data_IF_137974923448
#
_entry.id   IF_137974923448
#
_cell.length_a   1.000
_cell.length_b   1.000
_cell.length_c   1.000
_cell.angle_alpha   90.00
_cell.angle_beta   90.00
_cell.angle_gamma   90.00
#
_symmetry.space_group_name_H-M   'P 1'
#
loop_
_entity.id
_entity.type
_entity.pdbx_description
1 polymer ?
#
# COMPACT_ATOMS: atom_id res chain seq x y z
N UNK A 1 -12.65 -11.90 -2.19
CA UNK A 1 -11.95 -12.64 -0.45
C UNK A 1 -10.68 -13.67 -1.19
N UNK A 2 -11.02 -15.45 -2.11
CA UNK A 2 -10.51 -16.19 -2.48
C UNK A 2 -8.99 -15.80 -3.01
N UNK A 3 -9.43 -14.71 -4.01
CA UNK A 3 -8.01 -14.24 -4.75
C UNK A 3 -7.12 -13.26 -4.31
N UNK A 4 -7.72 -12.62 -2.92
CA UNK A 4 -6.72 -11.68 -2.19
C UNK A 4 -6.00 -12.85 -1.34
N UNK A 5 -6.58 -14.18 -0.54
CA UNK A 5 -6.07 -14.92 0.35
C UNK A 5 -4.72 -15.39 -0.72
N UNK A 6 -5.11 -16.02 -1.53
CA UNK A 6 -4.03 -16.57 -2.66
C UNK A 6 -3.04 -15.63 -3.04
N UNK A 7 -3.18 -14.55 -3.31
CA UNK A 7 -2.19 -13.40 -4.08
C UNK A 7 -1.23 -13.11 -2.18
N UNK A 8 -1.87 -13.39 -1.18
CA UNK A 8 -1.46 -12.83 -0.04
C UNK A 8 -0.50 -13.71 0.34
N UNK A 9 -0.67 -15.53 0.17
CA UNK A 9 -0.10 -16.39 0.37
C UNK A 9 1.00 -16.73 -0.73
N UNK A 10 1.12 -15.80 -1.92
CA UNK A 10 1.95 -16.08 -3.16
C UNK A 10 2.94 -14.84 -2.89
N UNK A 11 2.51 -13.65 -2.03
CA UNK A 11 3.17 -12.63 -1.63
C UNK A 11 4.67 -12.96 -0.28
N UNK A 12 4.15 -14.03 0.11
CA UNK A 12 4.88 -14.87 1.32
C UNK A 12 6.14 -15.50 1.23
N UNK A 13 5.57 -16.14 -0.70
CA UNK A 13 6.86 -17.01 -1.13
C UNK A 13 7.99 -16.38 -1.92
N UNK A 14 7.16 -14.54 -2.21
CA UNK A 14 7.53 -13.90 -3.07
C UNK A 14 7.88 -12.73 -2.80
N UNK A 15 8.58 -12.37 -1.55
CA UNK A 15 8.56 -10.80 -0.77
C UNK A 15 9.14 -9.34 -1.79
N UNK A 16 10.01 -10.17 -2.40
CA UNK A 16 10.42 -9.01 -2.92
C UNK A 16 10.28 -8.23 -4.40
N UNK A 17 8.90 -8.78 -4.78
CA UNK A 17 8.46 -8.51 -6.32
C UNK A 17 7.03 -7.25 -5.35
N UNK A 18 7.56 -6.38 -5.31
CA UNK A 18 6.66 -4.77 -5.37
C UNK A 18 5.54 -4.84 -6.34
N UNK A 19 5.19 -4.88 -7.31
CA UNK A 19 4.28 -5.30 -8.15
C UNK A 19 3.41 -6.12 -7.76
N UNK A 20 3.85 -7.25 -7.15
CA UNK A 20 3.14 -8.64 -6.67
C UNK A 20 2.35 -7.79 -5.50
N UNK A 21 2.73 -7.28 -4.76
CA UNK A 21 2.38 -6.26 -3.52
C UNK A 21 1.57 -5.20 -3.86
N UNK A 22 1.82 -4.36 -5.00
CA UNK A 22 1.17 -3.56 -5.26
C UNK A 22 -0.05 -4.07 -6.23
N UNK A 23 -0.40 -5.19 -6.85
CA UNK A 23 -1.42 -5.60 -7.45
C UNK A 23 -2.58 -5.92 -5.81
N UNK A 24 -2.10 -6.57 -5.07
CA UNK A 24 -2.68 -7.09 -4.17
C UNK A 24 -3.40 -5.84 -3.40
N UNK A 25 -2.23 -4.68 -3.29
CA UNK A 25 -2.97 -3.69 -2.64
C UNK A 25 -4.24 -2.78 -3.42
N UNK A 26 -4.02 -2.67 -4.23
CA UNK A 26 -5.38 -2.55 -5.27
C UNK A 26 -6.49 -3.57 -5.30
N UNK A 27 -6.12 -4.43 -5.82
CA UNK A 27 -7.72 -5.57 -5.30
C UNK A 27 -8.01 -5.53 -4.38
N UNK A 28 -7.45 -5.14 -2.78
CA UNK A 28 -8.33 -5.11 -1.34
C UNK A 28 -8.80 -3.44 -2.02
N UNK A 29 -8.07 -2.11 -2.53
CA UNK A 29 -9.00 -1.13 -2.15
C UNK A 29 -10.24 -0.97 -3.90
N UNK A 30 -9.69 -1.85 -4.45
CA UNK A 30 -11.29 -1.63 -5.95
C UNK A 30 -12.63 -2.93 -5.39
N UNK A 31 -12.28 -3.78 -4.43
CA UNK A 31 -13.23 -5.14 -3.79
C UNK A 31 -13.35 -4.38 -2.33
N UNK A 32 -13.03 -3.19 -1.94
CA UNK A 32 -13.94 -2.65 -0.82
C UNK A 32 -13.11 -3.90 0.61
N UNK A 33 -12.01 -4.53 0.59
CA UNK A 33 -11.60 -5.63 0.62
C UNK A 33 -10.70 -5.18 2.32
N UNK A 34 -10.12 -3.86 2.11
CA UNK A 34 -9.14 -3.14 3.23
C UNK A 34 -9.36 -4.04 5.05
N UNK A 35 -11.15 -3.94 5.48
CA UNK A 35 -11.08 -4.02 6.80
C UNK A 35 -11.02 -5.88 6.94
N UNK A 36 -10.94 -6.54 5.80
CA UNK A 36 -10.82 -7.86 6.29
C UNK A 36 -9.71 -8.71 6.25
N UNK A 37 -8.03 -7.49 6.09
CA UNK A 37 -7.46 -7.57 6.51
C UNK A 37 -6.09 -6.64 7.85
N UNK A 38 -5.31 -7.42 8.25
CA UNK A 38 -4.84 -6.50 9.66
C UNK A 38 -4.40 -5.46 9.33
N UNK A 39 -4.61 -4.41 9.43
CA UNK A 39 -4.26 -3.03 9.28
C UNK A 39 -2.87 -2.62 9.22
N UNK A 40 -2.12 -2.83 10.61
CA UNK A 40 -0.46 -2.60 10.45
C UNK A 40 0.12 -3.63 8.84
N UNK A 41 -0.57 -4.50 8.43
CA UNK A 41 0.42 -5.50 7.87
C UNK A 41 0.07 -4.92 6.52
N UNK A 42 -1.33 -4.39 6.13
CA UNK A 42 -1.60 -3.62 4.78
C UNK A 42 -0.71 -2.38 5.12
N UNK A 43 -0.46 -1.64 5.98
CA UNK A 43 0.36 -0.66 6.23
C UNK A 43 2.01 -0.63 5.72
N UNK A 44 2.02 -1.98 6.40
CA UNK A 44 3.60 -2.20 6.40
C UNK A 44 4.19 -2.37 4.37
N UNK A 45 2.97 -3.05 3.92
CA UNK A 45 2.93 -3.19 2.16
C UNK A 45 2.90 -2.27 1.63
N UNK A 46 2.18 -1.00 2.02
CA UNK A 46 1.97 0.23 1.53
C UNK A 46 3.40 1.19 1.76
N UNK A 47 4.14 0.86 2.73
CA UNK A 47 5.43 1.33 2.93
C UNK A 47 6.41 0.95 2.21
N UNK A 48 6.31 -0.39 2.41
CA UNK A 48 7.38 -1.23 0.83
C UNK A 48 7.19 -0.68 -0.54
N UNK A 49 5.40 -0.67 -1.04
CA UNK A 49 5.29 -0.52 -2.45
C UNK A 49 6.21 1.01 -2.55
N UNK A 50 6.03 1.95 -1.74
CA UNK A 50 6.24 3.34 -1.76
C UNK A 50 7.76 3.99 -1.90
N UNK A 51 8.26 2.35 -1.68
CA UNK A 51 9.71 2.86 -1.67
C UNK A 51 10.24 2.48 -3.20
N UNK A 52 9.41 1.79 -3.51
CA UNK A 52 9.61 1.03 -4.94
C UNK A 52 9.40 2.10 -6.24
N UNK A 53 10.48 2.78 -7.07
CA UNK A 53 10.72 3.82 -7.93
C UNK A 53 9.81 2.94 -9.02
N UNK A 54 9.43 1.61 -9.38
CA UNK A 54 8.12 1.42 -10.44
C UNK A 54 6.75 1.60 -10.40
N UNK A 55 6.78 1.30 -9.31
CA UNK A 55 5.18 1.55 -8.34
C UNK A 55 4.60 2.83 -8.46
N UNK A 56 5.55 3.86 -8.38
CA UNK A 56 5.90 5.06 -7.98
C UNK A 56 5.44 5.46 -9.59
N UNK A 57 6.46 5.04 -10.96
CA UNK A 57 5.84 5.19 -11.69
C UNK A 57 4.68 4.71 -13.17
N UNK A 58 4.69 3.49 -12.25
CA UNK A 58 3.08 3.32 -12.41
C UNK A 58 1.86 3.82 -12.17
N UNK A 59 1.97 4.14 -10.76
CA UNK A 59 0.40 5.27 -10.13
C UNK A 59 0.39 6.36 -11.40
N UNK A 60 1.75 6.96 -11.22
CA UNK A 60 1.82 8.04 -12.29
C UNK A 60 1.00 7.75 -13.41
N UNK A 61 1.83 6.43 -14.15
CA UNK A 61 0.74 5.97 -15.74
C UNK A 61 0.10 5.63 -15.65
N UNK A 62 -0.88 5.80 -14.39
CA UNK A 62 -2.14 5.12 -14.41
C UNK A 62 -2.97 6.25 -14.53
N UNK A 63 -2.99 7.31 -14.28
CA UNK A 63 -3.86 8.42 -14.42
C UNK A 63 -4.12 8.91 -12.69
N UNK A 64 -3.19 8.29 -11.53
CA UNK A 64 -3.75 8.20 -10.12
C UNK A 64 -3.11 9.44 -10.00
N UNK A 65 -2.56 10.04 -10.69
CA UNK A 65 -1.72 11.47 -10.69
C UNK A 65 -3.44 12.61 -10.33
N UNK A 66 -4.20 12.19 -10.91
CA UNK A 66 -5.35 13.40 -11.15
C UNK A 66 -6.18 13.72 -9.79
N UNK A 67 -5.70 15.46 -9.15
CA UNK A 67 -6.30 15.98 -8.24
C UNK A 67 -7.16 15.58 -7.23
N UNK A 68 -7.55 14.12 -6.77
CA UNK A 68 -8.35 13.55 -5.44
C UNK A 68 -7.21 12.36 -4.93
N UNK A 69 -6.06 11.68 -5.48
CA UNK A 69 -5.21 10.77 -5.19
C UNK A 69 -4.15 11.46 -4.32
N UNK A 70 -3.80 12.84 -5.38
CA UNK A 70 -2.67 13.42 -4.32
C UNK A 70 -2.55 13.67 -2.81
N UNK A 71 -3.98 13.60 -2.39
CA UNK A 71 -3.85 14.31 -1.23
C UNK A 71 -3.96 12.51 -0.17
N UNK A 72 -4.65 11.51 -0.93
CA UNK A 72 -4.30 10.15 -0.28
C UNK A 72 -2.61 9.62 -0.24
N UNK A 73 -2.15 10.27 -1.23
CA UNK A 73 -0.84 9.73 -1.02
C UNK A 73 0.04 10.65 0.04
N UNK A 74 -0.24 11.78 0.16
CA UNK A 74 0.48 12.76 0.92
C UNK A 74 -0.23 12.61 2.33
N UNK A 75 -1.25 11.48 2.60
CA UNK A 75 -2.26 11.51 3.43
C UNK A 75 -1.28 9.96 4.31
N UNK A 76 -1.14 9.36 2.76
CA UNK A 76 -0.49 7.96 3.39
C UNK A 76 1.18 8.36 3.40
N UNK A 77 2.04 9.14 3.10
CA UNK A 77 3.23 9.68 3.32
C UNK A 77 3.12 10.15 4.50
N UNK A 78 2.57 11.19 5.04
CA UNK A 78 2.08 11.93 6.23
C UNK A 78 1.96 10.66 7.63
N UNK A 79 0.91 9.77 7.27
CA UNK A 79 1.00 8.85 8.57
C UNK A 79 2.18 8.04 8.88
N UNK A 80 2.78 7.81 7.33
CA UNK A 80 3.94 6.63 7.72
C UNK A 80 4.96 7.72 8.27
N UNK A 81 5.36 9.43 8.01
CA UNK A 81 6.13 10.14 8.45
C UNK A 81 6.14 10.15 10.00
N UNK A 82 4.64 10.55 10.50
CA UNK A 82 4.05 11.10 11.54
C UNK A 82 4.11 9.64 12.50
N UNK A 83 4.05 8.66 12.30
CA UNK A 83 4.28 7.52 13.50
C UNK A 83 5.59 7.67 13.50
N UNK A 84 6.43 7.81 13.39
CA UNK A 84 7.94 7.83 14.05
C UNK A 84 8.24 8.89 14.69
N UNK A 85 7.47 10.11 14.76
CA UNK A 85 7.82 10.44 15.93
C UNK A 85 6.64 10.78 16.99
N UNK A 86 6.07 9.28 17.21
CA UNK A 86 5.45 8.91 18.55
C UNK A 86 6.16 8.64 20.22
N UNK A 87 7.44 9.42 19.85
CA UNK A 87 8.38 9.17 21.34
C UNK A 87 8.30 10.61 21.47
N UNK A 88 7.16 11.88 21.59
CA UNK A 88 7.27 12.77 22.37
C UNK A 88 6.29 12.42 22.88
N UNK A 89 6.59 12.55 24.58
CA UNK A 89 5.74 12.72 25.51
C UNK A 89 5.60 13.92 25.68
N UNK A 90 3.63 13.38 25.97
CA UNK A 90 3.21 15.08 26.86
C UNK A 90 2.45 14.30 28.00
#
# INVERSE_FOLDING_TARGET
MKLALDLKAYMKENTENSLVVLGFLLLLSIYGLLDSFNEDEVLELFAFVSQHKIAIELFGTLGFTNKVSVRMMWLLVFLVQNSEIGTLKL
#
